data_IF_406866806126
#
_entry.id   IF_406866806126
#
_cell.length_a   1.000
_cell.length_b   1.000
_cell.length_c   1.000
_cell.angle_alpha   90.00
_cell.angle_beta   90.00
_cell.angle_gamma   90.00
#
_symmetry.space_group_name_H-M   'P 1'
#
loop_
_entity.id
_entity.type
_entity.pdbx_description
1 polymer ?
#
# COMPACT_ATOMS: atom_id res chain seq x y z
N UNK A 1 8.41 1.89 -28.09
CA UNK A 1 9.26 3.16 -26.70
C UNK A 1 9.11 2.34 -25.39
N UNK A 2 10.11 2.13 -24.71
CA UNK A 2 10.10 1.31 -23.49
C UNK A 2 9.17 2.24 -22.53
N UNK A 3 8.45 1.60 -21.91
CA UNK A 3 7.42 2.33 -20.45
C UNK A 3 7.25 1.22 -19.80
N UNK A 4 7.45 2.13 -18.34
CA UNK A 4 6.91 1.30 -17.06
C UNK A 4 5.74 2.25 -16.52
N UNK A 5 4.25 1.60 -15.81
CA UNK A 5 3.19 1.77 -15.85
C UNK A 5 3.19 1.17 -14.49
N UNK A 6 3.09 1.94 -13.04
CA UNK A 6 2.49 1.68 -12.03
C UNK A 6 1.10 1.67 -11.78
N UNK A 7 0.28 0.74 -11.94
CA UNK A 7 -1.06 0.62 -12.46
C UNK A 7 -1.82 0.02 -11.24
N UNK A 8 -2.99 0.82 -10.20
CA UNK A 8 -4.11 0.52 -9.73
C UNK A 8 -4.43 -0.51 -10.14
N UNK A 9 -5.00 -1.85 -9.26
CA UNK A 9 -5.28 -2.55 -9.72
C UNK A 9 -7.16 -2.77 -8.80
N UNK A 10 -7.48 -0.92 -8.35
CA UNK A 10 -8.59 -1.57 -7.22
C UNK A 10 -8.69 -2.56 -6.46
N UNK A 11 -9.93 -2.49 -5.74
CA UNK A 11 -10.06 -3.37 -4.58
C UNK A 11 -9.98 -4.91 -4.64
N UNK A 12 -10.19 -4.98 -5.75
CA UNK A 12 -10.63 -6.71 -5.97
C UNK A 12 -11.27 -7.19 -7.32
N UNK A 13 -12.66 -6.41 -7.67
CA UNK A 13 -13.57 -6.76 -8.52
C UNK A 13 -13.08 -5.88 -9.99
N UNK A 14 -13.42 -6.61 -11.13
CA UNK A 14 -12.13 -5.78 -12.26
C UNK A 14 -13.16 -4.84 -12.85
N UNK A 15 -14.53 -4.71 -12.78
CA UNK A 15 -15.37 -4.10 -13.14
C UNK A 15 -15.15 -2.55 -12.16
N UNK A 16 -14.18 -2.75 -11.02
CA UNK A 16 -13.82 -1.33 -10.75
C UNK A 16 -11.99 -1.03 -11.40
N UNK A 17 -11.66 -1.42 -12.09
CA UNK A 17 -10.37 -1.34 -12.93
C UNK A 17 -10.98 0.06 -13.82
N UNK A 18 -9.90 1.01 -13.79
CA UNK A 18 -10.28 1.98 -14.87
C UNK A 18 -9.90 1.85 -16.41
N UNK A 19 -10.85 2.07 -17.21
CA UNK A 19 -10.56 1.51 -18.75
C UNK A 19 -9.02 2.18 -19.14
N UNK A 20 -8.44 2.91 -18.55
CA UNK A 20 -6.61 2.87 -18.79
C UNK A 20 -6.04 1.86 -18.43
N UNK A 21 -6.27 1.16 -17.08
CA UNK A 21 -6.22 -0.35 -16.37
C UNK A 21 -6.20 -1.33 -17.47
N UNK A 22 -7.28 -1.57 -17.68
CA UNK A 22 -7.72 -2.78 -18.86
C UNK A 22 -6.63 -2.65 -20.09
N UNK A 23 -6.99 -1.41 -20.67
CA UNK A 23 -6.19 -1.12 -21.97
C UNK A 23 -5.21 -1.47 -21.84
N UNK A 24 -4.20 -0.93 -21.07
CA UNK A 24 -2.92 -1.47 -20.73
C UNK A 24 -2.34 -2.43 -19.81
N UNK A 25 -2.91 -3.31 -19.59
CA UNK A 25 -3.48 -4.59 -18.79
C UNK A 25 -3.29 -5.94 -20.31
N UNK A 26 -4.16 -5.52 -20.74
CA UNK A 26 -4.62 -6.03 -22.01
C UNK A 26 -3.16 -5.88 -23.29
N UNK A 27 -2.24 -5.01 -23.30
CA UNK A 27 -1.71 -5.16 -23.66
C UNK A 27 0.04 -4.95 -23.70
N UNK A 28 0.13 -5.39 -22.27
CA UNK A 28 1.31 -5.90 -21.70
C UNK A 28 2.51 -6.71 -21.84
N UNK A 29 3.64 -6.75 -22.00
CA UNK A 29 4.66 -7.98 -22.05
C UNK A 29 4.84 -8.26 -21.15
N UNK A 30 4.83 -7.69 -19.62
CA UNK A 30 5.57 -8.52 -18.68
C UNK A 30 4.38 -7.79 -17.25
N UNK A 31 3.87 -8.34 -16.53
CA UNK A 31 3.44 -7.62 -15.65
C UNK A 31 3.52 -8.32 -13.89
N UNK A 32 3.92 -6.95 -13.19
CA UNK A 32 4.68 -7.48 -11.98
C UNK A 32 3.84 -7.10 -11.10
N UNK A 33 2.98 -8.18 -10.25
CA UNK A 33 1.87 -7.83 -9.36
C UNK A 33 2.07 -8.23 -8.10
N UNK A 34 1.18 -7.40 -7.06
CA UNK A 34 1.19 -7.85 -6.05
C UNK A 34 0.42 -9.11 -5.08
N UNK A 35 0.22 -9.51 -3.76
CA UNK A 35 -0.37 -10.72 -3.38
C UNK A 35 -1.56 -10.59 -3.25
N UNK A 36 -2.07 -9.36 -2.75
CA UNK A 36 -3.54 -8.83 -2.98
C UNK A 36 -4.40 -8.68 -4.29
N UNK A 37 -3.57 -8.99 -5.47
CA UNK A 37 -4.45 -8.72 -6.47
C UNK A 37 -4.79 -9.69 -7.12
N UNK A 38 -6.36 -10.06 -6.90
CA UNK A 38 -7.35 -11.02 -7.03
C UNK A 38 -7.09 -11.61 -8.92
N UNK A 39 -7.41 -12.92 -8.43
CA UNK A 39 -7.43 -13.65 -9.94
C UNK A 39 -8.42 -13.31 -10.84
N UNK A 40 -9.23 -12.67 -10.51
CA UNK A 40 -10.39 -11.98 -11.53
C UNK A 40 -9.48 -10.86 -12.16
N UNK A 41 -8.76 -9.94 -11.62
CA UNK A 41 -8.26 -8.72 -12.38
C UNK A 41 -6.81 -9.37 -13.00
N UNK A 42 -5.77 -10.16 -12.34
CA UNK A 42 -5.03 -10.75 -13.53
C UNK A 42 -5.25 -12.12 -14.65
N UNK A 43 -7.06 -12.19 -14.65
CA UNK A 43 -7.38 -12.74 -16.03
C UNK A 43 -7.71 -11.37 -16.65
N UNK A 44 -7.72 -10.21 -16.62
CA UNK A 44 -7.71 -8.94 -17.50
C UNK A 44 -6.39 -8.86 -18.50
N UNK A 45 -5.07 -9.43 -17.07
CA UNK A 45 -3.85 -9.32 -18.65
C UNK A 45 -3.72 -10.17 -19.82
N UNK A 46 -2.83 -9.38 -20.82
CA UNK A 46 -2.55 -10.36 -22.17
C UNK A 46 -2.29 -11.93 -21.82
N UNK A 47 -3.01 -12.90 -21.92
CA UNK A 47 -2.29 -14.30 -22.38
C UNK A 47 -0.84 -14.48 -22.78
N UNK A 48 -0.32 -13.67 -23.22
CA UNK A 48 0.75 -13.43 -23.86
C UNK A 48 2.08 -12.89 -22.74
N UNK A 49 1.63 -12.10 -22.09
CA UNK A 49 1.73 -11.22 -20.66
C UNK A 49 2.77 -12.49 -19.74
N UNK A 50 3.91 -11.67 -19.77
CA UNK A 50 4.32 -12.63 -18.21
C UNK A 50 3.80 -12.06 -16.77
N UNK A 51 3.52 -13.06 -16.03
CA UNK A 51 2.82 -12.83 -15.18
C UNK A 51 4.29 -13.31 -13.53
N UNK A 52 4.72 -12.13 -12.55
CA UNK A 52 5.04 -12.43 -11.82
C UNK A 52 4.46 -12.16 -10.39
N UNK A 53 4.45 -12.80 -9.60
CA UNK A 53 4.18 -12.42 -8.18
C UNK A 53 5.23 -11.92 -7.47
N UNK A 54 5.61 -10.62 -7.11
CA UNK A 54 6.48 -10.22 -6.48
C UNK A 54 5.75 -9.72 -4.53
N UNK A 55 4.54 -10.24 -4.86
CA UNK A 55 3.43 -9.94 -3.18
C UNK A 55 4.69 -10.73 -2.38
N UNK A 56 3.89 -10.83 -1.05
CA UNK A 56 4.25 -10.90 0.67
C UNK A 56 3.33 -11.68 0.57
N UNK A 57 3.64 -13.31 0.42
CA UNK A 57 2.83 -14.16 1.23
C UNK A 57 3.00 -13.98 2.62
N UNK A 58 1.75 -14.75 4.16
CA UNK A 58 1.77 -14.63 5.04
C UNK A 58 3.28 -16.07 5.14
N UNK A 59 4.01 -15.39 5.98
CA UNK A 59 5.34 -16.36 6.71
C UNK A 59 6.51 -16.04 5.50
N UNK A 60 5.81 -16.20 4.08
CA UNK A 60 7.56 -15.95 3.36
C UNK A 60 6.73 -15.07 2.36
N UNK A 61 9.01 -14.09 2.63
CA UNK A 61 9.24 -12.98 2.29
C UNK A 61 9.70 -13.11 1.10
N UNK A 62 8.96 -13.40 0.19
CA UNK A 62 9.75 -13.94 -1.38
C UNK A 62 10.71 -12.30 -1.72
N UNK A 63 10.44 -11.61 -1.63
CA UNK A 63 10.95 -10.20 -2.24
C UNK A 63 11.34 -8.97 -1.42
N UNK A 64 12.10 -8.53 -0.98
CA UNK A 64 12.67 -7.30 -0.45
C UNK A 64 11.84 -5.99 -1.28
N UNK A 65 11.80 -4.58 -0.72
CA UNK A 65 11.35 -3.89 -1.57
C UNK A 65 12.30 -3.42 -2.51
N UNK A 66 13.55 -3.51 -2.17
CA UNK A 66 15.20 -3.25 -2.87
C UNK A 66 15.23 -3.97 -4.22
N UNK A 67 14.60 -5.48 -3.89
CA UNK A 67 14.90 -6.29 -4.66
C UNK A 67 13.95 -6.17 -6.12
N UNK A 68 12.50 -5.90 -5.48
CA UNK A 68 11.12 -5.83 -6.13
C UNK A 68 11.64 -4.00 -7.29
N UNK A 69 12.48 -3.52 -6.77
CA UNK A 69 12.87 -1.82 -7.06
C UNK A 69 13.87 -2.66 -8.35
N UNK A 70 14.88 -3.35 -7.79
CA UNK A 70 15.89 -4.06 -8.95
C UNK A 70 15.26 -4.60 -9.72
N UNK A 71 14.26 -5.63 -9.59
CA UNK A 71 13.76 -6.26 -10.53
C UNK A 71 13.20 -5.59 -11.86
N UNK A 72 12.14 -4.54 -10.93
CA UNK A 72 11.17 -3.42 -12.12
C UNK A 72 12.13 -2.44 -12.95
N UNK A 73 13.73 -2.47 -12.73
CA UNK A 73 14.66 -1.28 -13.43
C UNK A 73 15.18 -2.16 -14.34
N UNK A 74 15.40 -3.74 -13.87
CA UNK A 74 15.72 -4.89 -15.12
C UNK A 74 14.97 -4.99 -15.67
N UNK A 75 13.34 -5.72 -15.74
CA UNK A 75 12.24 -5.94 -16.70
C UNK A 75 11.93 -4.54 -18.06
N UNK A 76 12.31 -3.27 -17.29
CA UNK A 76 11.92 -1.95 -18.03
C UNK A 76 13.31 -1.80 -19.28
N UNK A 77 14.26 -2.58 -18.81
CA UNK A 77 15.36 -2.33 -20.15
C UNK A 77 15.10 -3.70 -21.31
N UNK A 78 14.07 -4.81 -20.91
CA UNK A 78 14.11 -5.99 -22.04
C UNK A 78 13.04 -5.83 -22.48
N UNK A 79 11.31 -4.92 -21.76
CA UNK A 79 10.22 -5.31 -22.25
C UNK A 79 9.91 -4.07 -22.55
N UNK A 80 8.70 -3.69 -23.46
CA UNK A 80 8.35 -2.43 -24.22
C UNK A 80 7.03 -1.57 -23.05
N UNK A 81 6.44 -2.92 -22.66
CA UNK A 81 5.17 -2.65 -21.72
C UNK A 81 4.94 -3.40 -20.71
N UNK A 82 6.02 -2.42 -19.66
CA UNK A 82 5.79 -3.30 -18.02
C UNK A 82 5.23 -2.42 -17.70
N UNK A 83 4.27 -3.47 -16.33
CA UNK A 83 3.31 -2.99 -15.70
C UNK A 83 3.66 -3.87 -14.26
N UNK A 84 3.69 -2.75 -13.44
CA UNK A 84 3.80 -2.95 -11.59
C UNK A 84 2.67 -2.39 -11.74
N UNK A 85 2.01 -3.59 -11.13
CA UNK A 85 -0.06 -3.88 -10.87
C UNK A 85 0.19 -3.52 -9.29
N UNK A 86 -0.71 -2.88 -8.12
CA UNK A 86 -0.65 -2.66 -6.83
C UNK A 86 -1.80 -2.52 -6.67
N UNK A 87 -2.71 -3.85 -5.64
CA UNK A 87 -3.75 -3.48 -5.11
C UNK A 87 -3.85 -2.06 -4.84
N UNK A 88 -5.72 -1.64 -4.98
CA UNK A 88 -6.19 -0.36 -4.69
C UNK A 88 -5.21 0.75 -5.85
N UNK A 89 -5.01 1.87 -5.24
CA UNK A 89 -4.21 2.89 -5.98
C UNK A 89 -3.08 2.77 -5.33
N UNK A 90 -2.07 3.06 -6.65
CA UNK A 90 -0.47 2.86 -6.37
C UNK A 90 0.09 4.27 -5.02
N UNK A 91 -0.64 5.34 -5.55
CA UNK A 91 -0.39 6.16 -4.34
C UNK A 91 -0.66 6.29 -2.82
N UNK A 92 -1.37 5.19 -2.64
CA UNK A 92 -2.37 5.17 -1.39
C UNK A 92 -1.80 3.89 -1.00
N UNK A 93 -0.69 3.94 0.52
CA UNK A 93 -0.01 3.19 0.75
C UNK A 93 0.85 2.12 0.39
N UNK A 94 0.98 2.32 -0.96
CA UNK A 94 1.51 1.14 -1.69
C UNK A 94 2.35 1.05 -1.97
N UNK A 95 3.63 1.87 -1.49
CA UNK A 95 5.29 2.36 -1.34
C UNK A 95 5.68 2.55 -2.97
N UNK A 96 4.44 3.47 -3.55
CA UNK A 96 5.21 3.71 -5.23
C UNK A 96 6.35 4.76 -5.01
N UNK A 97 6.19 6.02 -3.98
CA UNK A 97 7.59 6.19 -3.97
C UNK A 97 8.93 5.64 -4.27
N UNK A 98 8.88 4.99 -3.62
CA UNK A 98 10.13 4.08 -3.45
C UNK A 98 10.54 3.18 -5.12
N UNK A 99 9.61 2.95 -6.00
CA UNK A 99 9.20 2.47 -7.33
C UNK A 99 9.80 3.43 -7.83
N UNK A 100 9.11 4.60 -8.24
CA UNK A 100 9.29 6.12 -8.40
C UNK A 100 10.53 6.51 -8.34
N UNK A 101 11.32 6.52 -7.30
CA UNK A 101 12.36 6.86 -7.17
C UNK A 101 13.26 5.89 -7.89
N UNK A 102 13.40 4.70 -7.95
CA UNK A 102 13.86 3.81 -8.28
C UNK A 102 14.52 4.07 -9.73
N UNK A 103 13.00 3.86 -10.53
CA UNK A 103 12.59 4.25 -12.08
C UNK A 103 13.50 5.27 -12.45
N UNK A 104 13.20 6.48 -11.69
CA UNK A 104 13.41 8.23 -12.21
C UNK A 104 15.53 8.18 -12.16
N UNK A 105 16.22 7.30 -11.15
CA UNK A 105 17.13 7.36 -10.80
C UNK A 105 17.91 6.74 -11.90
N UNK A 106 17.45 6.07 -13.06
CA UNK A 106 18.32 5.20 -14.15
C UNK A 106 17.70 5.93 -15.82
N UNK A 107 17.09 7.05 -15.05
CA UNK A 107 15.61 7.74 -16.50
C UNK A 107 14.69 6.67 -16.89
N UNK A 108 14.51 6.03 -16.38
CA UNK A 108 13.03 4.88 -17.12
C UNK A 108 11.81 5.88 -16.98
N UNK A 109 11.75 5.65 -18.25
CA UNK A 109 10.20 6.49 -18.45
C UNK A 109 8.60 5.53 -17.82
N UNK A 110 8.75 6.68 -17.30
CA UNK A 110 6.89 5.65 -16.44
C UNK A 110 5.55 6.49 -16.28
N UNK A 111 4.51 6.04 -16.03
CA UNK A 111 3.14 6.64 -15.84
C UNK A 111 2.62 5.69 -14.50
N UNK A 112 1.90 6.89 -14.22
CA UNK A 112 1.26 6.16 -12.61
C UNK A 112 -0.54 6.04 -13.43
N UNK A 113 -1.05 5.07 -13.43
CA UNK A 113 -2.49 5.13 -13.96
C UNK A 113 -3.33 4.85 -12.55
N UNK A 114 -3.91 5.71 -12.12
CA UNK A 114 -4.85 5.80 -10.40
C UNK A 114 -5.94 4.34 -10.50
N UNK A 115 -6.10 4.00 -9.54
CA UNK A 115 -6.80 2.89 -9.47
C UNK A 115 -7.84 3.62 -8.21
N UNK A 116 -9.16 2.65 -7.61
CA UNK A 116 -10.06 2.75 -6.70
C UNK A 116 -9.32 2.32 -5.26
N UNK A 117 -9.01 3.04 -4.56
CA UNK A 117 -8.23 2.64 -3.28
C UNK A 117 -9.35 2.25 -1.97
N UNK A 118 -9.02 1.21 -1.35
CA UNK A 118 -9.82 0.38 -0.55
C UNK A 118 -10.67 0.97 -0.12
N UNK A 119 -10.41 2.39 0.78
CA UNK A 119 -11.52 3.69 1.26
C UNK A 119 -12.75 3.64 0.69
N UNK A 120 -12.42 3.92 -0.42
CA UNK A 120 -13.48 4.44 -1.50
C UNK A 120 -14.48 2.90 -1.58
N UNK A 121 -13.55 2.15 -1.79
CA UNK A 121 -14.57 0.61 -2.30
C UNK A 121 -15.56 0.18 -0.74
N UNK A 122 -14.88 0.19 0.70
CA UNK A 122 -15.07 0.05 1.28
C UNK A 122 -16.45 0.61 2.14
N UNK A 123 -16.04 1.97 1.59
CA UNK A 123 -17.19 3.70 2.08
C UNK A 123 -18.63 3.10 0.71
N UNK A 124 -18.46 2.32 -0.29
CA UNK A 124 -19.29 2.17 -0.95
C UNK A 124 -20.31 1.05 -0.79
N UNK A 125 -19.19 -0.01 -0.30
CA UNK A 125 -19.86 -1.11 0.29
C UNK A 125 -21.19 -0.98 1.72
N UNK A 126 -20.25 -0.18 2.36
CA UNK A 126 -21.30 0.30 3.28
C UNK A 126 -22.07 1.00 3.04
N UNK A 127 -22.08 1.43 1.98
CA UNK A 127 -23.32 2.70 2.11
C UNK A 127 -23.12 3.95 2.64
N UNK A 128 -21.64 4.29 2.79
CA UNK A 128 -21.04 5.29 3.54
C UNK A 128 -20.81 6.50 2.71
N UNK A 129 -21.06 7.69 3.13
CA UNK A 129 -20.40 8.94 2.05
C UNK A 129 -18.84 9.57 3.32
N UNK A 130 -17.88 9.35 2.67
CA UNK A 130 -17.05 9.79 3.64
C UNK A 130 -17.18 11.36 3.99
N UNK A 131 -17.63 11.66 3.11
CA UNK A 131 -18.00 13.53 3.46
C UNK A 131 -19.10 13.09 3.70
N UNK A 132 -19.84 14.52 4.30
CA UNK A 132 -21.48 14.83 4.62
C UNK A 132 -21.25 16.36 5.16
N UNK A 133 -21.67 17.22 4.37
CA UNK A 133 -21.88 18.93 4.99
C UNK A 133 -22.28 18.94 6.17
N UNK A 134 -23.35 18.38 7.18
CA UNK A 134 -23.33 18.36 8.31
C UNK A 134 -22.68 17.58 9.36
N UNK A 135 -22.01 16.72 8.87
CA UNK A 135 -21.09 15.72 10.08
C UNK A 135 -19.99 15.76 9.67
N UNK A 136 -19.02 15.50 8.56
CA UNK A 136 -17.82 15.62 8.46
C UNK A 136 -17.38 16.43 7.19
N UNK A 137 -16.66 17.62 7.18
CA UNK A 137 -15.67 18.20 5.96
C UNK A 137 -14.46 17.79 5.89
N UNK A 138 -14.07 16.60 6.68
CA UNK A 138 -12.45 16.58 6.21
C UNK A 138 -12.22 14.84 6.43
N UNK A 139 -11.61 14.15 5.50
CA UNK A 139 -10.99 12.65 5.72
C UNK A 139 -9.60 12.63 6.12
N UNK A 140 -9.24 11.53 6.42
CA UNK A 140 -7.72 11.19 7.44
C UNK A 140 -7.81 9.66 6.68
N UNK A 141 -6.58 9.61 5.92
CA UNK A 141 -6.41 8.70 5.33
C UNK A 141 -5.42 8.55 6.23
N UNK A 142 -5.34 7.26 6.79
CA UNK A 142 -4.17 6.79 7.91
C UNK A 142 -3.57 5.35 7.82
N UNK A 143 -3.02 4.56 8.60
CA UNK A 143 -2.41 2.88 8.72
C UNK A 143 -2.34 2.81 9.98
N UNK A 144 -2.66 1.87 10.30
CA UNK A 144 -2.29 0.76 11.79
C UNK A 144 -0.91 0.72 11.90
N UNK A 145 -0.40 0.25 10.87
CA UNK A 145 0.94 -0.58 10.43
C UNK A 145 1.94 0.66 10.23
N UNK A 146 3.24 0.40 10.62
CA UNK A 146 4.42 1.26 10.68
C UNK A 146 5.54 0.70 10.51
N UNK A 147 6.66 0.62 9.61
CA UNK A 147 8.28 0.21 9.21
C UNK A 147 8.94 0.25 11.25
N UNK A 148 9.39 -0.81 11.53
CA UNK A 148 9.13 -1.55 13.31
C UNK A 148 8.03 -1.97 14.08
N UNK A 149 6.75 -2.24 13.15
CA UNK A 149 6.02 -2.63 14.37
C UNK A 149 5.15 -2.08 15.22
N UNK A 150 5.37 -0.54 15.66
CA UNK A 150 4.97 -0.23 16.35
C UNK A 150 3.32 0.70 15.94
N UNK A 151 2.59 1.00 16.52
CA UNK A 151 1.55 1.31 15.57
C UNK A 151 1.93 3.05 16.24
N UNK A 152 2.36 3.85 15.11
CA UNK A 152 2.32 4.91 15.67
C UNK A 152 1.25 5.85 15.45
N UNK A 153 0.74 6.86 16.37
CA UNK A 153 -0.75 7.44 16.37
C UNK A 153 -0.67 9.25 16.40
N UNK A 154 0.69 9.51 15.56
CA UNK A 154 1.15 11.30 15.55
C UNK A 154 -0.24 11.65 14.90
N UNK A 155 -1.15 10.80 14.08
CA UNK A 155 -2.03 10.99 13.64
C UNK A 155 -3.31 12.11 14.59
N UNK A 156 -3.39 11.77 15.89
CA UNK A 156 -4.38 12.07 16.67
C UNK A 156 -4.73 13.24 17.07
N UNK A 157 -3.81 14.05 16.53
CA UNK A 157 -3.98 15.45 16.37
C UNK A 157 -4.70 16.09 15.77
N UNK A 158 -4.90 14.92 14.07
CA UNK A 158 -6.17 15.66 12.82
C UNK A 158 -7.21 15.40 13.58
N UNK A 159 -7.77 14.09 14.30
CA UNK A 159 -8.58 13.95 14.47
C UNK A 159 -10.01 15.16 15.34
N UNK A 160 -10.82 15.66 14.54
CA UNK A 160 -11.82 16.16 15.11
C UNK A 160 -13.28 16.12 15.22
N UNK A 161 -14.13 16.53 15.47
CA UNK A 161 -15.79 15.71 15.38
C UNK A 161 -16.39 15.43 14.60
N UNK A 162 -15.62 16.61 13.21
CA UNK A 162 -15.96 16.74 11.89
C UNK A 162 -14.87 15.66 11.03
N UNK A 163 -14.37 15.18 11.51
CA UNK A 163 -13.07 14.16 10.72
C UNK A 163 -13.64 12.77 10.43
N UNK A 164 -13.91 12.50 9.22
CA UNK A 164 -14.01 10.59 8.81
C UNK A 164 -12.50 10.20 9.08
N UNK A 165 -12.77 9.44 9.43
CA UNK A 165 -10.87 8.94 9.67
C UNK A 165 -11.17 7.10 8.99
N UNK A 166 -10.14 7.27 7.93
CA UNK A 166 -10.25 5.91 7.19
C UNK A 166 -8.81 4.95 7.65
N UNK A 167 -8.90 3.84 8.65
CA UNK A 167 -7.51 3.22 8.85
C UNK A 167 -7.21 2.19 7.86
N UNK A 168 -5.86 2.19 7.35
CA UNK A 168 -5.96 1.18 5.91
C UNK A 168 -5.03 0.01 7.17
N UNK A 169 -4.74 -1.06 7.04
CA UNK A 169 -4.18 -2.25 7.32
C UNK A 169 -4.55 -2.35 9.03
N UNK A 170 -5.94 -2.24 9.84
CA UNK A 170 -5.59 -2.31 11.09
C UNK A 170 -5.10 -3.66 11.80
N UNK A 171 -4.95 -4.84 11.02
CA UNK A 171 -4.58 -6.07 11.27
C UNK A 171 -5.28 -6.59 12.45
N UNK A 172 -4.33 -6.94 14.13
CA UNK A 172 -5.23 -7.38 14.75
C UNK A 172 -5.50 -6.19 16.03
N UNK A 173 -4.62 -4.86 15.59
CA UNK A 173 -5.28 -3.67 16.63
C UNK A 173 -6.52 -2.83 16.90
N UNK A 174 -7.50 -3.78 16.74
CA UNK A 174 -8.95 -2.94 17.12
C UNK A 174 -8.72 -2.49 18.52
N UNK A 175 -8.39 -3.52 19.38
CA UNK A 175 -8.40 -2.54 20.57
C UNK A 175 -7.70 -1.79 21.37
N UNK A 176 -6.34 -1.60 20.51
CA UNK A 176 -5.70 -0.69 20.68
C UNK A 176 -5.87 0.84 19.69
N UNK A 177 -6.26 0.48 18.72
CA UNK A 177 -7.47 1.77 17.92
C UNK A 177 -7.91 2.20 18.94
N UNK A 178 -8.57 1.73 19.12
CA UNK A 178 -10.02 2.09 20.50
C UNK A 178 -9.42 2.99 21.18
N UNK A 179 -8.55 2.17 21.72
CA UNK A 179 -7.98 2.76 23.47
C UNK A 179 -7.40 4.29 22.88
N UNK A 180 -7.04 4.41 21.69
CA UNK A 180 -6.05 5.54 21.32
C UNK A 180 -7.14 6.53 21.16
N UNK A 181 -8.29 6.41 20.16
CA UNK A 181 -9.10 7.33 19.71
C UNK A 181 -9.79 7.64 20.74
N UNK A 182 -10.69 6.92 22.39
CA UNK A 182 -10.73 7.11 23.42
C UNK A 182 -10.13 8.34 24.16
N UNK A 183 -8.60 7.96 24.12
CA UNK A 183 -7.31 8.95 24.51
C UNK A 183 -7.16 9.93 24.06
N UNK A 184 -7.85 10.35 22.56
CA UNK A 184 -7.83 11.64 21.39
C UNK A 184 -8.90 12.35 21.91
N UNK A 185 -9.99 11.53 22.47
CA UNK A 185 -11.07 12.46 23.10
C UNK A 185 -11.99 12.26 22.03
N UNK A 186 -12.59 10.97 21.38
CA UNK A 186 -13.43 10.58 20.64
C UNK A 186 -14.45 10.44 21.66
N UNK A 187 -15.71 10.35 21.12
CA UNK A 187 -17.15 9.64 21.66
C UNK A 187 -16.98 8.32 21.52
N UNK A 188 -17.30 8.00 22.62
CA UNK A 188 -17.27 6.23 22.80
C UNK A 188 -18.27 5.52 21.89
N UNK A 189 -19.07 6.54 21.85
CA UNK A 189 -20.45 5.95 20.28
C UNK A 189 -20.08 6.31 19.36
N UNK A 190 -18.85 6.82 19.23
CA UNK A 190 -19.08 7.10 18.02
C UNK A 190 -18.65 6.18 16.79
N UNK A 191 -19.45 6.45 15.76
CA UNK A 191 -19.70 4.81 15.33
C UNK A 191 -18.71 4.64 14.04
N UNK A 192 -18.55 2.94 13.58
CA UNK A 192 -17.20 2.30 12.91
C UNK A 192 -18.41 1.58 12.24
N UNK A 193 -17.96 1.71 10.98
CA UNK A 193 -17.62 0.23 10.39
C UNK A 193 -16.46 -0.37 9.88
N UNK A 194 -16.47 -1.59 9.90
CA UNK A 194 -15.38 -2.47 9.17
C UNK A 194 -15.66 -3.26 8.27
N UNK A 195 -14.91 -3.52 6.79
CA UNK A 195 -15.25 -3.89 5.84
C UNK A 195 -13.81 -4.94 5.49
N UNK A 196 -13.88 -5.83 5.72
CA UNK A 196 -12.77 -6.37 5.15
C UNK A 196 -13.11 -7.00 3.70
N UNK A 197 -12.34 -7.57 3.03
CA UNK A 197 -12.39 -7.61 1.57
C UNK A 197 -13.03 -6.93 0.97
N UNK A 198 -12.83 -5.78 0.85
CA UNK A 198 -13.82 -4.69 0.13
C UNK A 198 -13.69 -5.01 -1.37
N UNK A 199 -14.90 -5.34 -2.11
CA UNK A 199 -14.81 -5.57 -3.71
C UNK A 199 -14.33 -6.48 -3.77
N UNK A 200 -14.39 -7.74 -3.41
CA UNK A 200 -14.03 -9.20 -3.18
C UNK A 200 -15.11 -9.71 -3.25
N UNK A 201 -15.64 -11.29 -3.47
CA UNK A 201 -16.78 -12.04 -2.93
C UNK A 201 -16.88 -12.88 -2.15
N UNK A 202 -15.61 -12.19 -1.31
CA UNK A 202 -15.57 -12.79 0.15
C UNK A 202 -15.54 -11.40 1.43
N UNK A 203 -16.12 -10.40 0.45
CA UNK A 203 -16.44 -8.68 1.40
C UNK A 203 -17.16 -9.54 2.71
N UNK A 204 -16.86 -8.68 3.93
CA UNK A 204 -17.87 -8.82 4.94
C UNK A 204 -17.77 -7.08 5.48
N UNK A 205 -18.71 -7.28 6.09
CA UNK A 205 -19.14 -5.65 6.60
C UNK A 205 -19.64 -5.40 8.02
N UNK A 206 -18.89 -5.39 9.06
CA UNK A 206 -19.63 -4.98 10.53
C UNK A 206 -19.36 -3.58 10.98
N UNK A 207 -20.72 -3.48 11.91
CA UNK A 207 -20.62 -2.28 12.19
C UNK A 207 -20.26 -2.33 14.07
N UNK A 208 -19.77 -1.24 14.28
CA UNK A 208 -19.70 -1.37 16.15
C UNK A 208 -19.65 0.33 16.06
N UNK A 209 -19.12 0.68 17.37
CA UNK A 209 -18.72 2.08 17.71
C UNK A 209 -17.04 1.98 18.19
N UNK A 210 -16.29 2.70 18.69
CA UNK A 210 -15.09 3.35 19.39
C UNK A 210 -14.98 1.96 20.56
N UNK A 211 -15.74 2.08 21.61
CA UNK A 211 -16.04 1.58 22.63
C UNK A 211 -15.75 -0.48 22.23
N UNK A 212 -16.76 -0.25 21.08
CA UNK A 212 -16.82 -1.85 20.72
C UNK A 212 -15.33 -1.96 19.91
N UNK A 213 -14.75 -1.38 19.48
CA UNK A 213 -13.64 -2.15 18.93
C UNK A 213 -12.77 -3.10 19.72
N UNK A 214 -12.85 -2.50 21.02
CA UNK A 214 -11.69 -3.74 21.64
C UNK A 214 -12.40 -5.12 21.74
N UNK A 215 -13.51 -5.37 21.45
CA UNK A 215 -14.28 -6.58 21.43
C UNK A 215 -13.95 -7.14 20.46
N UNK A 216 -13.43 -6.45 19.10
CA UNK A 216 -13.62 -7.07 17.77
C UNK A 216 -12.01 -8.17 17.89
N UNK A 217 -12.31 -9.48 17.37
CA UNK A 217 -11.17 -10.47 17.05
C UNK A 217 -11.77 -10.87 15.66
N UNK A 218 -10.85 -12.31 15.14
CA UNK A 218 -11.07 -13.00 14.06
C UNK A 218 -11.73 -11.64 12.76
N UNK A 219 -11.17 -10.61 12.52
CA UNK A 219 -12.08 -10.01 11.55
C UNK A 219 -10.80 -10.45 9.95
N UNK A 220 -11.19 -10.42 8.75
CA UNK A 220 -10.51 -11.29 7.42
C UNK A 220 -9.65 -10.04 7.30
N UNK A 221 -8.64 -10.59 6.53
CA UNK A 221 -7.70 -9.67 5.95
C UNK A 221 -7.82 -9.53 4.47
N UNK A 222 -7.49 -8.27 3.34
CA UNK A 222 -7.19 -7.09 3.70
C UNK A 222 -8.81 -6.35 4.31
N UNK A 223 -8.55 -5.90 5.33
CA UNK A 223 -9.61 -4.99 6.34
C UNK A 223 -9.57 -3.77 5.90
N UNK A 224 -10.31 -2.50 6.29
CA UNK A 224 -10.44 -1.04 6.75
C UNK A 224 -11.20 -1.20 7.70
N UNK A 225 -10.91 -0.32 8.16
CA UNK A 225 -11.84 0.47 9.34
C UNK A 225 -12.40 2.32 8.73
N UNK A 226 -13.35 2.17 9.02
CA UNK A 226 -13.88 3.70 8.92
C UNK A 226 -14.70 4.33 10.33
N UNK A 227 -14.08 5.50 10.79
CA UNK A 227 -14.54 5.85 11.73
C UNK A 227 -15.26 7.31 11.41
N UNK A 228 -16.27 7.96 12.48
CA UNK A 228 -16.74 9.20 12.11
C UNK A 228 -18.35 8.85 12.30
N UNK A 229 -18.73 10.39 12.76
CA UNK A 229 -20.19 10.91 12.36
C UNK A 229 -21.44 10.67 11.12
N UNK A 230 -20.39 10.03 10.00
CA UNK A 230 -21.01 9.76 8.51
C UNK A 230 -21.31 8.74 8.78
N UNK A 231 -20.96 7.54 9.51
CA UNK A 231 -20.98 5.99 9.58
C UNK A 231 -22.44 6.10 10.48
N UNK A 232 -23.27 5.66 9.77
CA UNK A 232 -25.01 5.40 10.67
C UNK A 232 -24.98 3.82 10.42
N UNK A 233 -25.68 3.91 11.38
CA UNK A 233 -25.89 2.13 11.52
C UNK A 233 -27.44 2.58 10.77
N UNK A 234 -28.00 2.28 9.78
CA UNK A 234 -29.36 1.66 9.82
C UNK A 234 -29.61 0.32 10.45
N UNK A 235 -29.14 -0.02 10.55
CA UNK A 235 -29.52 -1.44 11.31
C UNK A 235 -29.84 -1.47 12.91
N UNK A 236 -30.65 -0.76 13.59
CA UNK A 236 -31.18 -1.04 15.15
C UNK A 236 -30.36 -2.41 15.51
N UNK A 237 -29.32 -2.68 16.59
CA UNK A 237 -29.22 -3.86 17.41
C UNK A 237 -27.82 -4.43 16.72
N UNK A 238 -27.16 -3.74 17.20
CA UNK A 238 -25.57 -4.05 16.98
C UNK A 238 -24.90 -5.37 17.51
N UNK A 239 -25.74 -6.53 17.71
CA UNK A 239 -25.23 -7.65 18.36
C UNK A 239 -25.29 -9.18 17.66
N UNK A 240 -26.28 -8.79 16.18
CA UNK A 240 -26.61 -9.77 15.65
C UNK A 240 -25.38 -9.99 14.65
N UNK A 241 -24.63 -8.87 14.14
CA UNK A 241 -24.12 -9.42 12.67
C UNK A 241 -22.39 -10.25 13.27
N UNK A 242 -22.20 -10.34 14.70
CA UNK A 242 -21.12 -10.45 15.30
C UNK A 242 -21.11 -12.32 15.26
N UNK A 243 -22.67 -12.36 15.15
CA UNK A 243 -22.70 -14.02 15.85
C UNK A 243 -22.58 -14.43 14.25
N UNK A 244 -23.45 -13.77 13.24
CA UNK A 244 -22.98 -13.83 11.79
C UNK A 244 -21.80 -14.32 11.09
N UNK A 245 -20.70 -13.19 11.53
CA UNK A 245 -19.17 -13.28 11.36
C UNK A 245 -18.55 -14.69 11.91
N UNK A 246 -19.04 -14.63 13.43
CA UNK A 246 -18.37 -15.85 13.95
C UNK A 246 -18.99 -17.24 13.41
N UNK A 247 -20.00 -17.24 13.09
CA UNK A 247 -20.64 -18.73 12.24
C UNK A 247 -19.60 -19.28 10.98
N UNK A 248 -19.42 -17.67 9.77
CA UNK A 248 -18.74 -17.77 8.68
C UNK A 248 -17.28 -18.63 9.01
N UNK A 249 -16.71 -17.89 10.48
CA UNK A 249 -15.39 -18.26 10.40
C UNK A 249 -15.16 -19.76 11.16
N UNK A 250 -16.11 -20.37 11.70
CA UNK A 250 -16.43 -22.04 11.63
C UNK A 250 -16.32 -22.49 10.36
N UNK A 251 -17.54 -22.00 9.26
CA UNK A 251 -17.38 -23.12 7.96
C UNK A 251 -16.72 -22.84 7.43
N UNK A 252 -15.41 -21.37 7.16
CA UNK A 252 -14.34 -21.51 6.81
C UNK A 252 -13.07 -22.41 6.97
N UNK A 253 -12.86 -22.82 8.32
CA UNK A 253 -12.17 -23.61 9.12
C UNK A 253 -12.38 -24.90 8.34
N UNK A 254 -13.36 -25.56 8.30
CA UNK A 254 -13.72 -26.39 7.54
C UNK A 254 -13.50 -26.78 5.80
N UNK A 255 -13.77 -25.53 5.19
CA UNK A 255 -13.60 -25.70 3.57
C UNK A 255 -11.40 -25.50 3.64
N UNK A 256 -10.43 -24.94 4.84
CA UNK A 256 -9.69 -24.60 4.28
C UNK A 256 -9.14 -26.22 4.59
N UNK A 257 -9.42 -27.09 4.79
CA UNK A 257 -9.45 -28.96 4.80
C UNK A 257 -9.26 -28.85 3.66
N UNK A 258 -9.96 -28.41 2.58
CA UNK A 258 -10.37 -28.75 0.88
C UNK A 258 -9.54 -28.26 0.22
N UNK A 259 -8.40 -27.55 0.72
CA UNK A 259 -7.43 -27.13 -0.47
C UNK A 259 -6.08 -27.71 -0.66
N UNK A 260 -6.27 -28.67 -1.05
CA UNK A 260 -5.55 -30.23 -1.45
C UNK A 260 -5.67 -30.49 -2.67
N UNK A 261 -6.93 -30.19 -3.70
CA UNK A 261 -7.17 -30.82 -4.60
C UNK A 261 -7.59 -29.22 -5.91
N UNK A 262 -7.33 -28.08 -5.72
CA UNK A 262 -6.91 -26.67 -6.72
C UNK A 262 -6.46 -27.44 -8.07
N UNK A 263 -5.82 -28.57 -8.45
CA UNK A 263 -5.06 -28.62 -9.48
C UNK A 263 -5.61 -27.87 -11.45
N UNK A 264 -5.52 -26.78 -11.06
CA UNK A 264 -6.02 -25.67 -11.70
C UNK A 264 -4.51 -24.61 -11.73
N UNK A 265 -3.73 -24.83 -11.55
CA UNK A 265 -2.24 -23.82 -11.66
C UNK A 265 -2.88 -23.16 -13.49
N UNK A 266 -3.34 -21.62 -13.36
CA UNK A 266 -3.03 -20.93 -14.74
C UNK A 266 -1.39 -20.78 -14.75
N UNK A 267 -1.20 -20.96 -15.85
CA UNK A 267 0.09 -21.01 -16.77
C UNK A 267 1.18 -19.98 -15.59
N UNK A 268 1.32 -20.15 -14.37
CA UNK A 268 2.51 -19.47 -14.08
C UNK A 268 4.11 -20.40 -14.55
N UNK A 269 4.77 -19.65 -15.73
CA UNK A 269 5.87 -20.76 -15.97
C UNK A 269 6.99 -20.12 -14.53
N UNK A 270 7.30 -21.20 -13.82
CA UNK A 270 8.03 -21.11 -12.69
C UNK A 270 8.95 -19.99 -12.69
N UNK A 271 8.89 -19.21 -11.93
CA UNK A 271 10.10 -18.46 -11.06
C UNK A 271 11.11 -19.33 -10.77
N UNK A 272 12.36 -18.63 -11.46
CA UNK A 272 13.74 -19.63 -11.12
C UNK A 272 14.43 -18.51 -9.99
N UNK A 273 14.30 -19.31 -8.97
CA UNK A 273 14.98 -18.19 -7.51
C UNK A 273 16.11 -18.08 -7.58
N UNK A 274 17.46 -19.34 -8.15
CA UNK A 274 18.68 -19.10 -8.52
C UNK A 274 18.92 -18.41 -9.91
N UNK A 275 18.13 -17.64 -10.93
CA UNK A 275 18.82 -16.70 -12.09
C UNK A 275 18.54 -15.37 -11.59
N UNK A 276 17.38 -15.50 -10.57
CA UNK A 276 16.99 -13.91 -9.95
C UNK A 276 17.96 -13.46 -8.97
N UNK A 277 18.58 -15.11 -8.28
CA UNK A 277 20.06 -14.47 -6.87
C UNK A 277 21.12 -14.32 -7.14
N UNK A 278 21.55 -14.87 -8.48
CA UNK A 278 22.46 -14.33 -9.44
C UNK A 278 22.70 -13.15 -9.79
N UNK A 279 21.28 -12.98 -10.27
CA UNK A 279 21.50 -10.77 -11.12
C UNK A 279 21.10 -10.38 -10.08
N UNK A 280 20.31 -10.66 -8.55
CA UNK A 280 20.95 -9.69 -7.84
C UNK A 280 22.48 -9.69 -7.45
N UNK A 281 22.91 -10.53 -6.98
CA UNK A 281 24.68 -10.44 -6.88
C UNK A 281 24.84 -9.63 -7.83
N UNK A 282 24.70 -9.69 -9.32
CA UNK A 282 25.78 -8.96 -10.09
C UNK A 282 25.32 -7.33 -10.11
N UNK A 283 23.93 -7.41 -9.98
CA UNK A 283 23.63 -5.44 -9.72
C UNK A 283 24.51 -4.89 -8.32
N UNK A 284 24.48 -6.11 -7.48
CA UNK A 284 25.07 -5.45 -6.12
C UNK A 284 26.34 -4.97 -6.42
N UNK A 285 27.18 -6.12 -7.22
CA UNK A 285 28.62 -5.84 -7.39
C UNK A 285 28.89 -4.42 -8.30
N UNK A 286 28.05 -4.21 -9.04
CA UNK A 286 27.92 -3.32 -10.08
C UNK A 286 27.80 -1.61 -9.31
N UNK A 287 26.60 -1.87 -8.46
CA UNK A 287 26.40 -0.78 -7.33
C UNK A 287 27.75 0.03 -6.24
N UNK A 288 28.07 -1.47 -5.90
CA UNK A 288 29.11 -1.19 -5.03
C UNK A 288 30.78 -1.19 -5.80
N UNK A 289 30.74 -0.86 -7.03
CA UNK A 289 31.85 -0.31 -7.86
C UNK A 289 31.68 1.00 -8.61
N UNK A 290 30.63 1.19 -8.65
CA UNK A 290 30.05 2.48 -9.55
C UNK A 290 30.29 3.75 -7.63
N UNK A 291 30.09 3.15 -6.65
CA UNK A 291 30.18 3.56 -5.48
C UNK A 291 31.57 3.98 -4.66
N UNK A 292 32.51 3.24 -5.44
CA UNK A 292 34.22 3.28 -5.01
C UNK A 292 34.62 4.28 -6.17
N UNK A 293 33.80 4.08 -7.22
CA UNK A 293 34.55 4.88 -8.53
C UNK A 293 34.27 6.55 -8.22
N UNK A 294 33.07 6.84 -7.61
CA UNK A 294 32.75 8.18 -7.37
C UNK A 294 33.16 8.56 -6.02
N UNK A 295 33.61 7.70 -5.11
CA UNK A 295 34.60 8.06 -4.08
C UNK A 295 36.04 8.38 -3.87
N UNK A 296 36.84 7.76 -4.94
CA UNK A 296 38.20 7.77 -5.73
C UNK A 296 38.26 9.14 -6.38
N UNK A 297 37.15 9.46 -7.13
CA UNK A 297 37.08 10.83 -8.37
C UNK A 297 37.25 12.25 -6.97
N UNK A 298 36.24 12.05 -5.67
CA UNK A 298 36.71 13.35 -4.98
C UNK A 298 37.35 13.17 -3.84
N UNK A 299 38.46 12.70 -4.20
CA UNK A 299 40.03 12.38 -3.28
C UNK A 299 41.11 12.92 -3.81
N UNK A 300 40.74 13.63 -5.49
CA UNK A 300 41.71 14.13 -6.42
C UNK A 300 42.01 15.51 -6.69
N UNK A 301 41.00 16.17 -6.18
CA UNK A 301 40.55 17.44 -5.87
C UNK A 301 41.04 17.96 -4.88
N UNK A 302 41.53 17.96 -3.73
CA UNK A 302 41.64 18.73 -2.36
C UNK A 302 43.49 19.56 -3.06
N UNK A 303 43.19 20.64 -3.49
CA UNK A 303 44.37 21.82 -3.54
C UNK A 303 44.12 22.54 -2.27
N UNK A 304 45.16 23.16 -2.36
CA UNK A 304 45.60 23.28 -0.34
C UNK A 304 45.16 24.93 -0.96
N UNK A 305 44.40 25.65 -0.02
CA UNK A 305 44.05 26.83 -0.04
C UNK A 305 45.16 27.33 0.92
N UNK A 306 45.92 28.39 0.37
CA UNK A 306 47.12 29.28 0.93
C UNK A 306 46.42 30.46 2.25
N UNK A 307 46.25 30.80 3.44
CA UNK A 307 46.02 31.64 3.76
C UNK A 307 46.74 32.72 3.36
N UNK A 308 45.62 34.17 3.05
CA UNK A 308 45.92 35.17 3.42
C UNK A 308 44.81 35.81 5.00
N UNK A 309 45.94 36.48 5.38
CA UNK A 309 45.90 37.18 6.71
C UNK A 309 45.30 38.40 6.12
N UNK A 310 43.90 38.80 6.08
CA UNK A 310 43.78 40.54 5.39
C UNK A 310 43.53 40.95 7.56
N UNK A 311 44.42 42.11 8.08
CA UNK A 311 43.85 42.95 9.02
C UNK A 311 42.93 43.83 8.70
N UNK A 312 41.78 44.14 9.74
CA UNK A 312 41.25 45.01 9.95
C UNK A 312 41.28 46.07 11.17
N UNK A 313 41.95 47.14 10.54
CA UNK A 313 41.94 48.28 11.60
C UNK A 313 40.62 48.82 12.25
N UNK A 314 41.17 48.83 13.14
CA UNK A 314 39.75 49.76 14.00
C UNK A 314 40.10 51.39 13.79
N UNK A 315 38.83 51.96 13.40
CA UNK A 315 38.75 53.02 13.71
C UNK A 315 37.20 53.32 14.18
N UNK A 316 37.32 53.94 15.46
CA UNK A 316 36.70 55.32 16.00
C UNK A 316 35.96 56.11 15.64
N UNK A 317 35.65 56.83 15.35
CA UNK A 317 34.76 58.68 15.57
C UNK A 317 33.84 58.64 15.37
N UNK A 318 33.01 58.90 15.79
CA UNK A 318 32.01 60.22 16.62
C UNK A 318 31.49 61.03 15.28
N UNK A 319 30.07 61.59 15.72
CA UNK A 319 29.83 62.72 15.96
C UNK A 319 27.87 62.76 14.99
N UNK A 320 26.90 63.33 15.53
CA UNK A 320 26.11 63.61 15.12
C UNK A 320 24.54 63.23 15.83
#
# INVERSE_FOLDING_TARGET
MRKVYLVGAGPGDPELLTAKAVRILSSADIVLHDALVTPEVLNMVSPKARLIDVGKRCGHKLLTQDEINAYLVHVAALYEVVVRLKSGDPLIFGRAGEEIEALSKVGVEFEIVPGITSALAAAAAARVSLTDRRFASQVLFTTAHRRGGSISLDWTHAITPETTLAVYMPGSAYAELGSTLLSSGLDPQTPCVIVACAGQKSQQIGWTDVAGLAKLTGIAAPALLIVGRVVRSEVGSTVDIWKQLQVNVWQEQQITGCRKDLKHEPRAKQYDPATFQALARHLGRRHRARRRAVGAGRRAEAHPMVSQETRFRDSRRRDG
#
